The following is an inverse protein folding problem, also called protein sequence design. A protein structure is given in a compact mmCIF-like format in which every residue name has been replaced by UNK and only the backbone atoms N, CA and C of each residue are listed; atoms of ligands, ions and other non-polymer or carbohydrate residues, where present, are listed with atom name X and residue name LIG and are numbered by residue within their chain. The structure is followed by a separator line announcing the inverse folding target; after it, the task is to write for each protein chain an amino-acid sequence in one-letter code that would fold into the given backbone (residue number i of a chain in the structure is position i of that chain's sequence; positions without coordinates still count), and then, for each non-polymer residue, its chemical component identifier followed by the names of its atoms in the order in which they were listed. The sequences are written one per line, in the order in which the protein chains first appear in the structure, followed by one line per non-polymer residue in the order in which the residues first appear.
data_IF_062813609900
#
_entry.id   IF_062813609900
#
_cell.length_a   1.000
_cell.length_b   1.000
_cell.length_c   1.000
_cell.angle_alpha   90.00
_cell.angle_beta   90.00
_cell.angle_gamma   90.00
#
_symmetry.space_group_name_H-M   'P 1'
#
loop_
_entity.id
_entity.type
_entity.pdbx_description
1 polymer ?
#
# COMPACT_ATOMS: atom_id res chain seq x y z
N UNK A 1 -2.41 -11.75 -22.01
CA UNK A 1 -3.20 -10.54 -21.33
C UNK A 1 -3.56 -10.40 -20.10
N UNK A 2 -2.42 -9.40 -19.22
CA UNK A 2 -2.88 -9.13 -17.90
C UNK A 2 -3.91 -7.85 -18.22
N UNK A 3 -5.16 -8.28 -17.40
CA UNK A 3 -6.14 -7.68 -17.44
C UNK A 3 -5.95 -5.91 -17.28
N UNK A 4 -6.06 -5.16 -18.56
CA UNK A 4 -6.07 -4.04 -18.34
C UNK A 4 -6.82 -2.79 -17.47
N UNK A 5 -8.29 -3.69 -17.15
CA UNK A 5 -8.20 -3.03 -15.88
C UNK A 5 -8.66 -4.37 -14.77
N UNK A 6 -8.07 -4.32 -13.95
CA UNK A 6 -8.42 -5.65 -12.17
C UNK A 6 -9.37 -4.63 -11.72
N UNK A 7 -10.24 -5.65 -11.47
CA UNK A 7 -11.60 -5.46 -10.79
C UNK A 7 -11.16 -5.99 -9.47
N UNK A 8 -10.24 -5.78 -8.63
CA UNK A 8 -9.38 -6.64 -7.51
C UNK A 8 -10.03 -5.61 -6.42
N UNK A 9 -10.63 -6.11 -5.25
CA UNK A 9 -11.36 -5.38 -4.41
C UNK A 9 -10.03 -4.50 -3.77
N UNK A 10 -8.66 -4.89 -3.58
CA UNK A 10 -7.39 -4.75 -3.18
C UNK A 10 -6.61 -5.38 -1.43
N UNK A 11 -7.69 -6.48 -1.55
CA UNK A 11 -8.13 -6.90 0.08
C UNK A 11 -6.62 -7.20 0.43
N UNK A 12 -6.05 -7.60 -0.66
CA UNK A 12 -4.38 -8.49 -0.16
C UNK A 12 -3.36 -7.58 -1.00
N UNK A 13 -3.49 -6.01 -1.36
CA UNK A 13 -2.64 -5.32 -2.12
C UNK A 13 -2.46 -4.62 -1.16
N UNK A 14 -0.86 -5.80 -0.25
CA UNK A 14 0.01 -4.60 -0.18
C UNK A 14 1.81 -5.32 0.02
N UNK A 15 2.50 -4.89 0.09
CA UNK A 15 3.95 -5.37 0.33
C UNK A 15 4.50 -4.89 1.53
N UNK A 16 5.81 -5.19 2.04
CA UNK A 16 6.87 -5.01 2.70
C UNK A 16 7.95 -4.70 2.02
N UNK A 17 8.55 -4.37 1.92
CA UNK A 17 10.09 -4.18 1.71
C UNK A 17 11.09 -3.83 2.42
N UNK A 18 12.18 -4.31 2.23
CA UNK A 18 13.13 -3.84 3.29
C UNK A 18 14.23 -3.38 2.73
N UNK A 19 14.91 -2.39 2.83
CA UNK A 19 16.03 -1.36 2.39
C UNK A 19 17.30 -2.13 2.86
N UNK A 20 18.48 -2.57 1.70
CA UNK A 20 19.41 -3.27 2.70
C UNK A 20 20.47 -1.82 1.95
N UNK A 21 20.78 -1.98 1.04
CA UNK A 21 22.43 -1.41 0.33
C UNK A 21 21.63 0.08 0.31
N UNK A 22 22.21 0.76 -0.10
CA UNK A 22 22.32 2.18 -0.62
C UNK A 22 22.74 2.36 -2.35
N UNK A 23 22.20 3.56 -3.13
CA UNK A 23 22.04 3.32 -4.24
C UNK A 23 23.65 3.46 -4.64
N UNK A 24 24.30 2.33 -4.98
CA UNK A 24 26.13 2.49 -5.32
C UNK A 24 26.92 2.51 -4.09
N UNK A 25 28.47 2.30 -4.18
CA UNK A 25 29.14 1.73 -3.24
C UNK A 25 29.20 2.80 -1.73
N UNK A 26 28.76 4.25 -2.38
CA UNK A 26 29.39 5.19 -1.66
C UNK A 26 28.00 6.12 -1.27
N UNK A 27 27.17 5.92 -1.38
CA UNK A 27 25.93 6.02 -0.53
C UNK A 27 25.68 5.07 0.48
N UNK A 28 25.90 5.54 1.82
CA UNK A 28 25.69 4.42 2.92
C UNK A 28 23.96 4.93 3.26
N UNK A 29 23.82 4.13 3.73
CA UNK A 29 22.04 3.57 4.50
C UNK A 29 22.06 4.73 5.57
N UNK A 30 21.51 5.91 5.86
CA UNK A 30 21.12 6.23 7.65
C UNK A 30 20.92 5.34 8.90
N UNK A 31 21.60 5.12 9.65
CA UNK A 31 21.73 4.55 10.70
C UNK A 31 19.64 4.50 11.11
N UNK A 32 19.10 5.62 11.31
CA UNK A 32 17.96 5.85 11.25
C UNK A 32 16.91 6.20 10.10
N UNK A 33 15.58 5.71 9.37
CA UNK A 33 14.71 6.32 8.37
C UNK A 33 14.08 6.95 9.42
N UNK A 34 13.76 8.09 9.18
CA UNK A 34 12.71 8.90 9.91
C UNK A 34 11.29 8.24 8.81
N UNK A 35 10.47 8.62 9.79
CA UNK A 35 9.09 7.14 10.16
C UNK A 35 7.99 8.08 10.36
N UNK A 36 6.42 7.85 9.92
CA UNK A 36 5.56 8.24 10.18
C UNK A 36 5.07 6.90 11.16
N UNK A 37 4.33 7.33 12.44
CA UNK A 37 3.84 6.35 13.30
C UNK A 37 2.29 5.43 12.16
N UNK A 38 1.95 4.39 12.58
CA UNK A 38 1.17 3.76 12.18
C UNK A 38 -0.63 4.10 13.01
N UNK A 39 -1.36 4.48 12.50
CA UNK A 39 -2.73 4.62 12.77
C UNK A 39 -3.42 3.11 13.11
N UNK A 40 -3.63 2.65 14.25
CA UNK A 40 -4.57 0.89 14.33
C UNK A 40 -6.39 1.41 14.83
N UNK A 41 -6.79 2.45 14.19
CA UNK A 41 -8.07 2.44 14.60
C UNK A 41 -8.89 2.22 13.27
N UNK A 42 -9.59 1.65 14.30
CA UNK A 42 -10.86 0.49 13.41
C UNK A 42 -12.31 0.69 14.04
N UNK A 43 -12.71 1.95 13.49
CA UNK A 43 -13.65 2.72 13.60
C UNK A 43 -14.95 3.22 12.57
N UNK A 44 -15.57 3.14 12.51
CA UNK A 44 -16.28 4.04 11.76
C UNK A 44 -16.62 5.56 11.92
N UNK A 45 -16.38 6.05 12.57
CA UNK A 45 -16.19 7.45 13.60
C UNK A 45 -15.32 8.06 12.57
N UNK A 46 -14.31 7.59 12.22
CA UNK A 46 -13.48 7.86 11.36
C UNK A 46 -13.56 8.94 10.07
N UNK A 47 -15.20 8.73 9.51
CA UNK A 47 -15.40 8.88 8.42
C UNK A 47 -15.62 10.93 8.53
N UNK A 48 -15.58 11.58 7.81
CA UNK A 48 -15.37 12.71 7.88
C UNK A 48 -14.52 13.85 8.43
N UNK A 49 -13.23 12.60 8.42
CA UNK A 49 -11.88 13.41 9.37
C UNK A 49 -11.19 13.59 7.99
N UNK A 50 -10.42 14.75 8.38
CA UNK A 50 -9.56 15.22 7.39
C UNK A 50 -7.95 14.63 7.51
N UNK A 51 -7.70 14.33 6.19
CA UNK A 51 -6.33 13.09 5.98
C UNK A 51 -5.39 14.06 4.91
N UNK A 52 -4.21 13.71 4.62
CA UNK A 52 -3.38 14.24 3.54
C UNK A 52 -3.08 12.87 2.89
N UNK A 53 -3.25 12.81 1.44
CA UNK A 53 -2.88 11.75 0.63
C UNK A 53 -1.36 12.34 0.08
N UNK A 54 -0.40 11.27 -0.34
CA UNK A 54 0.78 11.48 -0.86
C UNK A 54 1.13 10.53 -1.57
N UNK A 55 1.53 10.64 -3.11
CA UNK A 55 1.81 9.66 -4.27
C UNK A 55 2.66 10.12 -4.91
N UNK A 56 3.32 9.28 -6.10
CA UNK A 56 3.74 9.61 -7.00
C UNK A 56 2.96 9.32 -8.61
N UNK A 57 1.72 10.34 -8.59
CA UNK A 57 0.90 9.81 -9.69
C UNK A 57 1.49 10.03 -10.96
N UNK A 58 1.15 9.34 -11.73
CA UNK A 58 1.81 8.97 -13.15
C UNK A 58 0.89 9.24 -14.34
N UNK A 59 -0.43 9.16 -13.86
CA UNK A 59 -1.85 8.81 -14.74
C UNK A 59 -1.60 9.68 -16.18
N UNK A 60 -1.10 10.76 -16.46
CA UNK A 60 -0.93 11.86 -17.09
C UNK A 60 0.94 11.78 -18.00
N UNK A 61 1.73 11.22 -17.37
CA UNK A 61 2.99 11.08 -17.39
C UNK A 61 2.91 10.28 -19.01
N UNK A 62 3.53 10.71 -20.32
CA UNK A 62 4.26 9.00 -21.05
C UNK A 62 5.74 8.26 -20.58
N UNK A 63 5.91 7.19 -21.08
CA UNK A 63 6.94 6.39 -20.53
C UNK A 63 8.29 7.27 -20.25
N UNK A 64 8.49 8.13 -20.74
CA UNK A 64 10.08 8.62 -20.54
C UNK A 64 9.28 9.33 -19.39
N UNK A 65 8.75 10.40 -19.29
CA UNK A 65 8.85 11.06 -18.16
C UNK A 65 8.05 10.40 -16.86
N UNK A 66 7.70 9.12 -16.83
CA UNK A 66 7.98 8.65 -15.37
C UNK A 66 9.28 7.98 -15.41
N UNK A 67 10.22 7.80 -15.89
CA UNK A 67 11.65 7.64 -15.68
C UNK A 67 12.35 8.66 -15.50
N UNK A 68 11.91 9.99 -15.71
CA UNK A 68 13.05 11.17 -15.66
C UNK A 68 12.40 12.08 -14.64
N UNK A 69 10.89 12.26 -14.47
CA UNK A 69 10.26 13.26 -13.91
C UNK A 69 9.13 12.83 -13.08
N UNK A 70 8.95 11.80 -12.30
CA UNK A 70 7.80 11.39 -11.78
C UNK A 70 8.21 12.39 -10.34
N UNK A 71 7.16 13.08 -10.15
CA UNK A 71 6.90 14.27 -8.87
C UNK A 71 6.31 13.62 -7.45
N UNK A 72 6.87 13.70 -6.09
CA UNK A 72 6.20 13.71 -4.97
C UNK A 72 4.97 15.04 -5.26
N UNK A 73 3.53 14.30 -4.88
CA UNK A 73 2.29 14.88 -4.76
C UNK A 73 1.45 14.54 -3.59
N UNK A 74 0.99 15.50 -3.32
CA UNK A 74 0.03 15.69 -1.89
C UNK A 74 -1.28 16.36 -2.14
N UNK A 75 -2.33 15.96 -1.43
CA UNK A 75 -3.55 15.97 -1.83
C UNK A 75 -4.13 16.54 0.19
N UNK A 76 -4.94 17.44 0.62
CA UNK A 76 -5.64 17.26 1.62
C UNK A 76 -6.92 16.40 0.94
N UNK A 77 -7.69 15.66 1.44
CA UNK A 77 -8.93 14.86 1.40
C UNK A 77 -9.49 14.67 2.53
N UNK A 78 -10.72 14.13 2.77
CA UNK A 78 -11.72 13.69 3.84
C UNK A 78 -11.85 12.25 3.43
N UNK A 79 -11.91 10.94 4.84
CA UNK A 79 -12.68 9.91 4.52
C UNK A 79 -14.62 10.25 4.43
N UNK A 80 -14.23 9.80 3.10
CA UNK A 80 -16.01 9.46 2.69
C UNK A 80 -16.81 8.93 3.35
N UNK A 81 -16.16 7.56 3.39
CA UNK A 81 -16.70 6.22 3.93
C UNK A 81 -15.70 5.13 4.08
N UNK A 82 -16.34 4.37 4.74
CA UNK A 82 -15.54 3.04 5.11
C UNK A 82 -16.07 1.76 4.73
N UNK A 83 -15.48 0.88 4.59
CA UNK A 83 -16.01 -0.59 3.86
C UNK A 83 -15.48 -1.98 4.80
N UNK A 84 -15.71 -2.82 4.45
CA UNK A 84 -15.38 -3.95 5.28
C UNK A 84 -15.54 -5.33 3.90
N UNK A 85 -14.10 -5.97 4.43
CA UNK A 85 -14.14 -7.57 3.55
C UNK A 85 -15.11 -8.72 4.37
N UNK A 86 -15.15 -8.23 5.62
CA UNK A 86 -16.04 -9.46 6.07
C UNK A 86 -17.23 -8.78 6.87
N UNK A 87 -16.97 -8.41 8.51
CA UNK A 87 -18.42 -8.37 8.82
C UNK A 87 -18.69 -6.91 9.81
N UNK A 88 -17.65 -6.49 10.41
CA UNK A 88 -17.90 -5.25 11.56
C UNK A 88 -16.75 -4.46 11.52
N UNK A 89 -15.40 -4.23 11.12
CA UNK A 89 -14.69 -3.88 10.94
C UNK A 89 -14.33 -2.87 9.66
N UNK A 90 -13.30 -1.95 10.02
CA UNK A 90 -12.88 -0.89 8.99
C UNK A 90 -11.84 -1.12 8.05
N UNK A 91 -11.88 -2.13 7.42
CA UNK A 91 -11.16 -2.47 6.18
C UNK A 91 -10.19 -1.57 5.13
N UNK A 92 -11.00 -0.96 4.45
CA UNK A 92 -11.50 0.16 3.10
C UNK A 92 -12.03 1.29 3.60
N UNK A 93 -10.79 2.42 3.26
CA UNK A 93 -11.64 3.84 3.11
C UNK A 93 -11.42 4.49 1.99
N UNK A 94 -12.69 5.05 1.71
CA UNK A 94 -12.67 6.06 0.48
C UNK A 94 -12.44 7.25 1.00
N UNK A 95 -11.69 8.24 -0.49
CA UNK A 95 -10.96 9.21 -0.23
C UNK A 95 -11.26 10.37 -1.65
N UNK A 96 -12.40 9.76 -1.99
CA UNK A 96 -12.61 10.63 -3.14
C UNK A 96 -11.84 10.91 -4.45
N UNK A 97 -12.55 11.65 -4.75
CA UNK A 97 -11.25 12.36 -6.41
C UNK A 97 -10.47 13.72 -5.42
N UNK A 98 -9.59 13.45 -6.11
CA UNK A 98 -7.87 14.62 -5.75
C UNK A 98 -7.25 14.24 -6.52
N UNK A 99 -6.52 15.40 -6.93
CA UNK A 99 -5.29 15.42 -8.04
C UNK A 99 -4.01 14.40 -7.88
N UNK A 100 -4.21 14.15 -6.67
CA UNK A 100 -3.59 12.54 -6.91
C UNK A 100 -3.93 11.30 -6.87
N UNK A 101 -5.89 11.23 -7.51
CA UNK A 101 -6.19 10.18 -7.70
C UNK A 101 -5.81 9.75 -9.06
N UNK A 102 -4.64 8.94 -9.36
CA UNK A 102 -4.12 8.88 -10.96
C UNK A 102 -3.62 7.05 -10.33
N UNK A 103 -3.61 6.52 -11.59
CA UNK A 103 -2.53 5.52 -11.61
C UNK A 103 -1.34 5.85 -11.48
N UNK A 104 -0.18 4.95 -10.65
CA UNK A 104 0.79 5.33 -9.93
C UNK A 104 0.62 6.02 -8.05
N UNK A 105 -0.85 6.21 -8.18
CA UNK A 105 -0.83 6.35 -6.18
C UNK A 105 -0.69 5.34 -5.36
N UNK A 106 -1.01 4.17 -6.29
CA UNK A 106 -0.95 2.77 -5.50
C UNK A 106 0.15 2.77 -4.59
N UNK A 107 0.32 2.24 -3.24
CA UNK A 107 1.16 2.60 -1.88
C UNK A 107 1.57 3.39 -1.59
N UNK A 108 1.00 4.70 -2.05
CA UNK A 108 0.76 5.84 -1.28
C UNK A 108 0.15 5.68 0.44
N UNK A 109 0.65 6.71 1.19
CA UNK A 109 0.34 6.58 2.30
C UNK A 109 -0.54 7.49 2.34
N UNK A 110 -2.03 7.22 3.53
CA UNK A 110 -3.62 8.10 4.04
C UNK A 110 -2.83 8.57 5.04
N UNK A 111 -2.55 9.90 5.19
CA UNK A 111 -1.83 10.17 6.72
C UNK A 111 -3.22 11.12 7.27
N UNK A 112 -3.14 10.99 8.49
CA UNK A 112 -4.41 11.95 9.82
C UNK A 112 -3.73 13.00 9.77
N UNK A 113 -4.53 13.95 10.33
CA UNK A 113 -4.21 15.19 10.81
C UNK A 113 -2.74 15.30 12.16
N UNK A 114 -3.46 13.88 12.77
CA UNK A 114 -1.94 13.72 14.07
C UNK A 114 -0.55 13.08 13.05
N UNK A 115 -0.75 12.87 11.84
CA UNK A 115 0.63 13.11 11.45
C UNK A 115 0.90 11.40 11.66
N UNK A 116 -0.03 10.13 11.70
CA UNK A 116 -0.07 9.00 11.32
C UNK A 116 -0.59 8.44 10.30
N UNK A 117 -0.16 7.18 9.87
CA UNK A 117 -0.38 6.52 8.44
C UNK A 117 -1.89 5.71 8.83
N UNK A 118 -3.04 6.03 8.07
CA UNK A 118 -4.09 5.73 8.50
C UNK A 118 -4.19 4.29 7.66
N UNK A 119 -3.76 4.42 6.57
CA UNK A 119 -3.58 3.08 5.42
C UNK A 119 -2.75 3.63 3.92
N UNK A 120 -2.61 2.68 3.17
CA UNK A 120 -1.96 2.82 1.94
C UNK A 120 -3.14 2.75 0.72
N UNK A 121 -2.67 3.59 -0.69
CA UNK A 121 -3.86 3.58 -1.60
C UNK A 121 -3.71 2.54 -2.25
N UNK A 122 -4.86 1.82 -2.80
CA UNK A 122 -4.68 0.29 -3.36
C UNK A 122 -5.82 0.45 -4.67
N UNK A 123 -6.80 1.12 -4.66
CA UNK A 123 -7.54 1.27 -5.91
C UNK A 123 -7.96 2.26 -6.47
N UNK A 124 -8.64 2.71 -7.30
CA UNK A 124 -8.81 4.16 -7.77
C UNK A 124 -10.21 3.59 -9.02
N UNK A 125 -11.49 4.05 -8.77
CA UNK A 125 -12.41 4.44 -9.74
C UNK A 125 -11.63 5.10 -10.83
N UNK A 126 -12.23 4.80 -11.71
CA UNK A 126 -11.82 5.46 -13.30
C UNK A 126 -13.22 6.70 -13.46
N UNK A 127 -12.69 8.08 -13.66
CA UNK A 127 -13.55 9.08 -14.50
C UNK A 127 -12.92 9.91 -15.53
N UNK A 128 -13.27 10.68 -15.93
CA UNK A 128 -12.80 11.88 -17.25
C UNK A 128 -11.94 12.40 -16.36
N UNK A 129 -11.94 13.19 -15.37
CA UNK A 129 -11.39 13.73 -14.53
C UNK A 129 -10.41 13.37 -13.30
N UNK A 130 -9.69 13.79 -12.19
CA UNK A 130 -9.10 13.00 -11.10
C UNK A 130 -10.10 13.39 -10.23
N UNK A 131 -10.95 14.64 -10.12
CA UNK A 131 -12.26 15.25 -9.36
C UNK A 131 -13.15 13.93 -9.24
N UNK A 132 -13.31 13.38 -10.23
CA UNK A 132 -14.77 12.67 -10.27
C UNK A 132 -14.09 10.93 -10.58
N UNK A 133 -13.22 10.68 -9.88
CA UNK A 133 -12.69 9.42 -9.66
C UNK A 133 -12.56 9.83 -7.79
N UNK A 134 -12.51 8.54 -7.60
CA UNK A 134 -12.75 7.59 -6.16
C UNK A 134 -11.44 6.91 -5.68
N UNK A 135 -10.24 7.74 -4.84
CA UNK A 135 -9.38 6.46 -4.13
C UNK A 135 -9.52 5.87 -3.28
N UNK A 136 -9.32 4.65 -3.04
CA UNK A 136 -9.36 3.55 -1.09
C UNK A 136 -8.37 3.20 -1.04
N UNK A 137 -8.29 3.17 -0.14
CA UNK A 137 -6.72 2.78 0.48
C UNK A 137 -7.54 1.51 1.54
N UNK A 138 -6.74 0.06 1.67
CA UNK A 138 -6.76 -0.50 2.84
C UNK A 138 -6.04 0.13 4.34
N UNK A 139 -6.95 -0.07 5.67
CA UNK A 139 -6.20 0.34 6.60
C UNK A 139 -5.14 -0.24 7.33
N UNK A 140 -4.42 -0.19 7.76
CA UNK A 140 -3.28 -0.41 8.60
C UNK A 140 -3.86 -1.23 9.65
N UNK A 141 -5.10 -1.17 10.11
CA UNK A 141 -5.60 -1.82 10.86
C UNK A 141 -6.37 -2.81 10.31
N UNK A 142 -6.83 -3.15 8.89
CA UNK A 142 -6.61 -4.52 8.48
C UNK A 142 -5.44 -5.36 8.31
N UNK A 143 -4.53 -4.61 7.22
CA UNK A 143 -3.39 -5.05 7.42
C UNK A 143 -2.76 -5.81 8.73
N UNK A 144 -2.78 -5.14 10.11
CA UNK A 144 -2.52 -5.70 10.89
C UNK A 144 -3.22 -6.98 11.53
N UNK A 145 -4.68 -7.09 11.48
CA UNK A 145 -5.39 -8.13 11.56
C UNK A 145 -5.29 -9.26 10.63
N UNK A 146 -5.06 -9.12 8.98
CA UNK A 146 -4.80 -10.10 8.17
C UNK A 146 -3.00 -10.90 8.47
N UNK A 147 -2.26 -10.13 9.21
CA UNK A 147 -0.65 -10.13 9.28
C UNK A 147 -0.71 -11.13 11.02
N UNK A 148 -1.61 -10.97 11.72
CA UNK A 148 -1.89 -11.68 12.79
C UNK A 148 -2.33 -12.65 12.33
N UNK A 149 -3.34 -13.01 11.62
CA UNK A 149 -4.03 -14.11 11.34
C UNK A 149 -3.40 -15.30 10.59
N UNK A 150 -2.34 -14.75 10.06
CA UNK A 150 -1.38 -15.51 9.04
C UNK A 150 -0.31 -15.92 9.90
N UNK A 151 0.49 -15.21 10.24
CA UNK A 151 1.63 -15.40 10.93
C UNK A 151 1.54 -15.10 12.60
N UNK A 152 0.94 -15.09 13.42
CA UNK A 152 0.22 -15.37 14.58
C UNK A 152 0.77 -13.75 15.58
N UNK A 153 1.45 -13.06 15.10
CA UNK A 153 2.47 -11.73 15.79
C UNK A 153 1.67 -10.31 14.58
N UNK A 154 1.83 -9.44 15.75
CA UNK A 154 0.98 -8.24 15.27
C UNK A 154 2.09 -7.52 14.50
N UNK A 155 1.65 -6.45 13.08
CA UNK A 155 2.46 -5.50 12.67
C UNK A 155 3.70 -5.38 13.50
N UNK A 156 2.98 -3.93 14.47
CA UNK A 156 4.29 -3.36 15.28
C UNK A 156 5.27 -4.35 15.68
N UNK A 157 4.67 -5.25 16.54
CA UNK A 157 5.65 -6.03 16.77
C UNK A 157 6.36 -6.96 15.77
N UNK A 158 5.98 -7.69 14.73
CA UNK A 158 6.64 -7.70 13.26
C UNK A 158 7.93 -6.63 13.42
N UNK A 159 7.58 -5.04 13.14
CA UNK A 159 8.62 -4.36 12.56
C UNK A 159 9.75 -4.04 13.40
N UNK A 160 9.28 -4.64 14.95
CA UNK A 160 10.24 -4.33 16.04
C UNK A 160 11.45 -5.84 16.16
N UNK A 161 11.32 -6.69 15.11
CA UNK A 161 11.92 -8.10 15.27
C UNK A 161 13.30 -7.55 14.70
N UNK A 162 14.06 -8.45 14.36
CA UNK A 162 15.10 -8.34 13.63
C UNK A 162 14.69 -9.02 11.95
N UNK A 163 14.35 -7.86 11.33
CA UNK A 163 13.72 -7.80 10.49
C UNK A 163 14.95 -8.48 9.20
N UNK A 164 16.47 -8.40 9.59
CA UNK A 164 17.28 -9.19 8.64
C UNK A 164 17.23 -11.08 8.90
N UNK A 165 17.12 -11.16 10.01
CA UNK A 165 16.81 -12.83 10.00
C UNK A 165 15.52 -13.62 9.58
N UNK A 166 14.69 -12.19 9.67
CA UNK A 166 12.97 -13.01 9.26
C UNK A 166 13.33 -13.03 7.46
N UNK A 167 13.93 -11.82 6.79
CA UNK A 167 14.05 -12.08 5.52
C UNK A 167 15.32 -13.29 4.90
N UNK A 168 16.05 -13.39 5.84
CA UNK A 168 16.84 -14.73 5.67
C UNK A 168 16.12 -15.87 5.60
N UNK A 169 15.27 -16.04 6.91
CA UNK A 169 14.35 -17.09 6.96
C UNK A 169 13.21 -17.50 5.94
N UNK A 170 12.99 -16.39 5.27
CA UNK A 170 11.53 -16.70 4.78
C UNK A 170 12.04 -16.93 2.92
N UNK A 171 13.57 -16.16 3.01
CA UNK A 171 14.36 -16.68 1.52
C UNK A 171 14.97 -17.98 1.56
N UNK A 172 15.02 -18.47 2.77
CA UNK A 172 15.22 -20.00 2.49
C UNK A 172 14.43 -21.09 3.06
N UNK A 173 13.33 -20.47 3.80
CA UNK A 173 12.16 -21.41 4.27
C UNK A 173 10.87 -21.85 3.36
N UNK A 174 10.65 -20.44 3.14
CA UNK A 174 9.08 -20.00 2.50
C UNK A 174 9.49 -19.85 0.77
N UNK A 175 10.61 -18.64 0.58
CA UNK A 175 10.29 -18.47 -0.90
C UNK A 175 10.51 -19.48 -1.81
N UNK A 176 11.17 -20.74 -1.46
CA UNK A 176 11.50 -21.39 -2.77
C UNK A 176 10.15 -22.04 -3.10
N UNK A 177 9.56 -22.21 -2.19
CA UNK A 177 8.01 -23.23 -2.10
C UNK A 177 7.08 -22.56 -3.26
N UNK A 178 6.81 -21.07 -2.89
CA UNK A 178 6.20 -20.04 -3.16
C UNK A 178 6.44 -19.57 -4.61
N UNK A 179 7.96 -19.94 -4.85
CA UNK A 179 8.36 -19.82 -6.82
C UNK A 179 8.04 -20.90 -7.31
N UNK A 180 7.68 -22.25 -6.49
CA UNK A 180 7.95 -23.25 -7.24
C UNK A 180 6.04 -23.17 -7.86
N UNK A 181 5.07 -23.28 -6.85
CA UNK A 181 3.65 -23.15 -6.65
C UNK A 181 3.60 -21.91 -8.02
N UNK A 182 4.14 -20.41 -8.13
CA UNK A 182 3.94 -19.45 -8.66
C UNK A 182 4.54 -20.19 -10.09
N UNK A 183 5.32 -20.78 -10.84
CA UNK A 183 5.98 -21.20 -11.80
C UNK A 183 5.18 -22.24 -12.10
N UNK A 184 4.62 -22.98 -11.26
CA UNK A 184 3.88 -24.39 -11.79
C UNK A 184 2.30 -23.48 -12.23
N UNK A 185 2.15 -22.81 -11.94
CA UNK A 185 0.76 -22.10 -12.18
C UNK A 185 0.71 -21.25 -13.04
N UNK A 186 1.71 -21.11 -13.74
CA UNK A 186 2.57 -20.53 -15.18
C UNK A 186 2.29 -20.95 -16.17
N UNK A 187 2.93 -22.36 -15.89
CA UNK A 187 3.10 -23.66 -16.73
C UNK A 187 1.59 -24.28 -17.14
N UNK A 188 0.64 -24.48 -15.83
CA UNK A 188 -0.62 -25.13 -15.99
C UNK A 188 -1.44 -24.29 -16.71
N UNK A 189 -1.41 -23.08 -16.45
CA UNK A 189 -2.34 -21.94 -17.30
C UNK A 189 -2.26 -21.60 -18.87
N UNK A 190 -1.59 -22.46 -19.34
CA UNK A 190 -1.67 -22.72 -20.75
C UNK A 190 -1.48 -21.51 -21.59
N UNK A 191 -0.34 -20.35 -21.78
CA UNK A 191 0.20 -20.14 -22.60
C UNK A 191 1.52 -20.19 -22.94
#
# INVERSE_FOLDING_TARGET
MLEQTPTGTGERDFALLIIRDGVGPTIQLPQNFPYLPISLIDSPTIVGHPVILSAYPAGFLGGILIQTNLYLSSAPATIQDVFTFGDTTVDLVSLGGSVVAQHGSSGGPVVTSDGKVLGIVVTSSEAQSTGGRNLDAITLSYINRSFTEEIKIDLPTFLKNNLKNTAAAFSTDVAPALTKLYTELFQKSGR
#
